data_IF_718848076647
#
_entry.id   IF_718848076647
#
_cell.length_a   1.000
_cell.length_b   1.000
_cell.length_c   1.000
_cell.angle_alpha   90.00
_cell.angle_beta   90.00
_cell.angle_gamma   90.00
#
_symmetry.space_group_name_H-M   'P 1'
#
loop_
_entity.id
_entity.type
_entity.pdbx_description
1 polymer ?
#
# COMPACT_ATOMS: atom_id res chain seq x y z
N UNK A 1 13.07 -21.89 -3.24
CA UNK A 1 14.28 -22.51 -3.69
C UNK A 1 14.86 -21.06 -2.90
N UNK A 2 15.04 -19.93 -3.51
CA UNK A 2 15.77 -18.65 -2.86
C UNK A 2 15.03 -18.57 -1.40
N UNK A 3 14.43 -18.31 -1.06
CA UNK A 3 13.36 -18.40 0.28
C UNK A 3 13.50 -19.33 1.30
N UNK A 4 13.75 -20.22 0.85
CA UNK A 4 14.53 -21.85 1.64
C UNK A 4 15.63 -21.87 2.08
N UNK A 5 16.46 -21.60 1.22
CA UNK A 5 17.78 -21.27 1.23
C UNK A 5 17.97 -20.07 1.91
N UNK A 6 18.03 -19.04 1.98
CA UNK A 6 18.15 -17.65 3.12
C UNK A 6 17.59 -17.56 4.19
N UNK A 7 16.64 -18.78 4.39
CA UNK A 7 16.17 -18.50 6.25
C UNK A 7 16.69 -19.33 7.14
N UNK A 8 17.52 -20.65 6.43
CA UNK A 8 17.76 -21.32 7.61
C UNK A 8 19.51 -22.15 7.70
N UNK A 9 20.19 -21.39 7.50
CA UNK A 9 21.96 -21.35 7.18
C UNK A 9 22.34 -21.14 5.97
N UNK A 10 21.71 -20.10 5.10
CA UNK A 10 21.85 -20.05 4.19
C UNK A 10 22.98 -19.73 3.01
N UNK A 11 23.69 -18.51 4.05
CA UNK A 11 25.21 -17.78 3.02
C UNK A 11 25.74 -19.26 2.44
N UNK A 12 25.88 -20.15 3.29
CA UNK A 12 27.27 -21.35 3.08
C UNK A 12 26.73 -21.99 1.85
N UNK A 13 25.51 -22.44 2.23
CA UNK A 13 24.44 -23.64 1.31
C UNK A 13 24.11 -23.00 -0.14
N UNK A 14 23.42 -21.73 0.07
CA UNK A 14 23.91 -20.96 -1.34
C UNK A 14 24.91 -20.97 -1.97
N UNK A 15 25.84 -20.29 -1.42
CA UNK A 15 27.49 -20.01 -1.79
C UNK A 15 27.66 -21.56 -2.78
N UNK A 16 27.60 -22.72 -1.84
CA UNK A 16 27.85 -23.72 -2.75
C UNK A 16 26.91 -24.24 -4.10
N UNK A 17 26.09 -24.16 -3.97
CA UNK A 17 25.25 -24.36 -4.96
C UNK A 17 25.23 -23.49 -6.04
N UNK A 18 25.42 -22.24 -5.84
CA UNK A 18 25.65 -20.83 -6.91
C UNK A 18 27.61 -20.72 -7.32
N UNK A 19 28.18 -21.47 -6.90
CA UNK A 19 29.56 -20.79 -6.99
C UNK A 19 29.96 -21.32 -8.27
N UNK A 20 31.01 -20.83 -8.83
CA UNK A 20 31.39 -21.73 -10.00
C UNK A 20 31.64 -22.94 -10.74
N UNK A 21 31.93 -23.79 -9.36
CA UNK A 21 31.46 -25.34 -9.63
C UNK A 21 30.35 -25.82 -8.96
N UNK A 22 29.63 -24.84 -8.32
CA UNK A 22 28.01 -25.45 -8.04
C UNK A 22 27.14 -26.23 -8.52
N UNK A 23 26.55 -26.78 -8.04
CA UNK A 23 26.06 -28.13 -9.49
C UNK A 23 24.66 -27.29 -10.21
N UNK A 24 23.92 -25.89 -9.35
CA UNK A 24 23.43 -25.70 -10.19
C UNK A 24 23.42 -24.49 -11.16
N UNK A 25 24.69 -24.18 -11.13
CA UNK A 25 25.41 -23.66 -12.73
C UNK A 25 25.84 -24.44 -13.55
N UNK A 26 26.21 -25.71 -12.99
CA UNK A 26 26.42 -26.43 -13.80
C UNK A 26 25.15 -27.38 -14.90
N UNK A 27 24.28 -27.08 -14.11
CA UNK A 27 23.12 -27.80 -14.77
C UNK A 27 22.28 -26.94 -15.60
N UNK A 28 22.53 -25.52 -15.41
CA UNK A 28 22.12 -24.13 -16.35
C UNK A 28 22.89 -24.11 -17.50
N UNK A 29 24.18 -24.22 -17.52
CA UNK A 29 25.49 -24.15 -18.84
C UNK A 29 25.42 -25.33 -19.19
N UNK A 30 24.45 -26.72 -18.99
CA UNK A 30 24.63 -27.99 -19.84
C UNK A 30 22.86 -27.57 -20.39
N UNK A 31 21.74 -27.09 -19.89
CA UNK A 31 20.62 -26.59 -20.61
C UNK A 31 21.34 -25.91 -21.82
N UNK A 32 21.62 -24.93 -21.73
CA UNK A 32 22.29 -24.29 -22.40
C UNK A 32 22.80 -25.20 -24.35
N UNK A 33 23.57 -25.86 -24.05
CA UNK A 33 23.55 -26.79 -25.18
C UNK A 33 22.69 -27.98 -25.46
N UNK A 34 22.26 -28.32 -24.99
CA UNK A 34 20.84 -28.71 -24.89
C UNK A 34 19.22 -28.75 -25.67
N UNK A 35 19.11 -27.21 -25.11
CA UNK A 35 18.00 -26.58 -25.45
C UNK A 35 17.99 -25.36 -26.46
N UNK A 36 17.21 -25.81 -27.73
CA UNK A 36 17.30 -24.39 -28.90
C UNK A 36 16.72 -22.88 -27.88
N UNK A 37 15.71 -23.50 -26.90
CA UNK A 37 14.65 -22.26 -26.19
C UNK A 37 14.51 -22.33 -24.77
N UNK A 38 14.98 -21.40 -23.96
CA UNK A 38 14.84 -21.67 -22.79
C UNK A 38 14.04 -20.38 -22.46
N UNK A 39 12.90 -20.47 -21.43
CA UNK A 39 12.41 -19.94 -20.68
C UNK A 39 12.21 -19.91 -19.19
N UNK A 40 12.62 -19.10 -18.79
CA UNK A 40 13.10 -19.00 -16.87
C UNK A 40 11.51 -17.95 -16.56
N UNK A 41 10.97 -18.48 -15.50
CA UNK A 41 10.43 -17.87 -14.55
C UNK A 41 10.74 -17.65 -13.25
N UNK A 42 10.86 -16.73 -12.42
CA UNK A 42 10.99 -16.51 -10.72
C UNK A 42 10.23 -15.50 -10.08
N UNK A 43 10.27 -15.61 -8.98
CA UNK A 43 9.41 -14.58 -8.05
C UNK A 43 10.39 -13.34 -8.05
N UNK A 44 11.61 -13.45 -8.12
CA UNK A 44 12.71 -12.13 -8.20
C UNK A 44 13.77 -12.73 -9.30
N UNK A 45 14.45 -11.74 -9.35
CA UNK A 45 15.40 -11.94 -10.44
C UNK A 45 17.09 -12.41 -9.02
N UNK A 46 16.83 -12.49 -8.07
CA UNK A 46 17.63 -12.55 -7.43
C UNK A 46 18.87 -14.27 -7.55
N UNK A 47 18.07 -14.96 -8.07
CA UNK A 47 19.24 -16.12 -8.55
C UNK A 47 19.84 -15.97 -9.92
N UNK A 48 19.73 -15.03 -10.81
CA UNK A 48 19.69 -15.14 -12.28
C UNK A 48 21.39 -14.66 -12.15
N UNK A 49 21.67 -13.53 -11.28
CA UNK A 49 23.08 -13.12 -11.45
C UNK A 49 23.99 -13.80 -10.85
N UNK A 50 23.97 -15.08 -9.75
CA UNK A 50 24.79 -15.78 -9.59
C UNK A 50 24.94 -17.47 -10.38
N UNK A 51 23.77 -17.13 -10.80
CA UNK A 51 23.84 -18.83 -12.01
C UNK A 51 24.49 -18.03 -13.26
N UNK A 52 24.03 -17.03 -13.50
CA UNK A 52 24.75 -16.60 -15.38
C UNK A 52 25.96 -15.77 -15.26
N UNK A 53 26.88 -15.63 -13.89
CA UNK A 53 28.11 -15.39 -14.27
C UNK A 53 28.93 -15.88 -15.21
N UNK A 54 28.93 -15.61 -16.31
CA UNK A 54 29.30 -16.94 -17.31
C UNK A 54 28.44 -17.30 -17.86
N UNK A 55 27.11 -17.03 -18.14
CA UNK A 55 25.64 -17.22 -18.82
C UNK A 55 24.73 -15.89 -19.51
N UNK A 56 26.01 -15.24 -20.14
CA UNK A 56 25.37 -14.10 -20.81
C UNK A 56 24.68 -14.68 -21.87
N UNK A 57 23.32 -15.00 -21.85
CA UNK A 57 22.52 -15.49 -22.83
C UNK A 57 20.88 -15.49 -22.63
N UNK A 58 20.56 -14.84 -21.21
CA UNK A 58 19.18 -14.68 -20.68
C UNK A 58 18.93 -13.23 -21.03
N UNK A 59 18.03 -12.93 -21.53
CA UNK A 59 17.49 -11.58 -21.69
C UNK A 59 16.60 -11.43 -20.76
N UNK A 60 16.78 -10.38 -20.02
CA UNK A 60 15.55 -10.09 -19.04
C UNK A 60 14.59 -9.36 -19.54
N UNK A 61 12.93 -9.57 -19.48
CA UNK A 61 11.89 -9.22 -20.34
C UNK A 61 10.88 -8.50 -18.99
N UNK A 62 11.07 -8.49 -18.28
CA UNK A 62 10.40 -8.62 -16.90
C UNK A 62 9.72 -7.15 -16.68
N UNK A 63 11.14 -6.04 -17.52
CA UNK A 63 10.61 -4.59 -17.78
C UNK A 63 10.23 -4.16 -18.63
N UNK A 64 10.30 -4.96 -19.73
CA UNK A 64 10.45 -4.70 -21.52
C UNK A 64 9.13 -4.56 -21.61
N UNK A 65 8.38 -3.45 -22.34
CA UNK A 65 7.33 -3.06 -23.18
C UNK A 65 6.41 -4.08 -23.78
N UNK A 66 7.23 -5.19 -24.48
CA UNK A 66 6.30 -5.84 -25.27
C UNK A 66 5.87 -7.30 -24.40
N UNK A 67 6.88 -6.98 -22.93
CA UNK A 67 5.94 -8.34 -22.01
C UNK A 67 5.33 -7.75 -20.82
N UNK A 68 4.68 -6.28 -20.62
CA UNK A 68 3.86 -5.25 -19.54
C UNK A 68 3.24 -6.38 -18.85
N UNK A 69 1.95 -6.68 -20.03
CA UNK A 69 0.79 -7.63 -20.40
C UNK A 69 1.01 -9.25 -19.58
N UNK A 70 2.39 -9.57 -19.38
CA UNK A 70 2.37 -10.90 -19.46
C UNK A 70 2.43 -11.72 -18.17
N UNK A 71 2.18 -10.96 -17.35
CA UNK A 71 2.13 -11.25 -15.67
C UNK A 71 0.98 -10.96 -15.04
N UNK A 72 0.23 -10.53 -16.22
CA UNK A 72 -1.71 -9.67 -15.39
C UNK A 72 -2.49 -10.09 -16.37
N UNK A 73 -3.87 -9.83 -15.80
CA UNK A 73 -5.05 -9.44 -17.14
C UNK A 73 -5.03 -8.05 -17.13
N UNK A 74 -5.46 -7.64 -18.43
CA UNK A 74 -5.84 -6.63 -18.87
C UNK A 74 -7.43 -6.69 -18.41
N UNK A 75 -8.21 -5.31 -18.83
CA UNK A 75 -9.61 -4.89 -18.13
C UNK A 75 -10.25 -6.23 -19.73
N UNK A 76 -9.77 -6.25 -20.55
CA UNK A 76 -10.28 -6.74 -21.75
C UNK A 76 -10.64 -8.16 -21.21
N UNK A 77 -9.19 -9.12 -20.89
CA UNK A 77 -8.87 -10.45 -20.32
C UNK A 77 -10.26 -10.81 -18.93
N UNK A 78 -10.25 -9.63 -18.27
CA UNK A 78 -11.35 -9.77 -17.19
C UNK A 78 -13.08 -10.01 -18.00
N UNK A 79 -13.15 -8.85 -18.55
CA UNK A 79 -14.62 -8.95 -19.73
C UNK A 79 -14.63 -10.43 -19.89
N UNK A 80 -13.42 -10.59 -21.14
CA UNK A 80 -13.45 -11.69 -22.32
C UNK A 80 -14.15 -12.98 -20.72
N UNK A 81 -13.34 -13.42 -19.62
CA UNK A 81 -13.30 -14.19 -18.87
C UNK A 81 -14.54 -14.30 -18.19
N UNK A 82 -15.22 -13.02 -17.66
CA UNK A 82 -16.45 -13.16 -16.66
C UNK A 82 -17.22 -13.41 -17.53
N UNK A 83 -17.68 -12.57 -18.80
CA UNK A 83 -18.29 -12.87 -19.86
C UNK A 83 -18.92 -14.65 -19.97
N UNK A 84 -17.59 -14.68 -20.68
CA UNK A 84 -17.46 -16.64 -20.40
C UNK A 84 -18.20 -17.44 -19.44
N UNK A 85 -17.53 -17.14 -17.98
CA UNK A 85 -18.36 -17.81 -17.09
C UNK A 85 -19.94 -17.27 -16.79
N UNK A 86 -20.34 -16.12 -17.03
CA UNK A 86 -21.67 -15.72 -17.25
C UNK A 86 -22.26 -16.63 -18.20
N UNK A 87 -21.72 -16.59 -19.44
CA UNK A 87 -22.40 -17.87 -20.49
C UNK A 87 -22.87 -19.02 -20.26
N UNK A 88 -22.06 -19.62 -19.28
CA UNK A 88 -21.77 -21.12 -18.67
C UNK A 88 -22.85 -21.24 -17.64
N UNK A 89 -23.61 -20.23 -17.39
CA UNK A 89 -24.55 -20.33 -16.86
C UNK A 89 -23.59 -20.55 -14.72
N UNK A 90 -22.16 -19.88 -15.10
CA UNK A 90 -21.49 -19.85 -13.57
C UNK A 90 -21.51 -18.78 -12.78
N UNK A 91 -22.09 -17.40 -13.16
CA UNK A 91 -22.66 -16.27 -12.88
C UNK A 91 -24.10 -16.02 -12.62
N UNK A 92 -24.56 -15.35 -11.97
CA UNK A 92 -25.88 -14.92 -12.02
C UNK A 92 -25.89 -13.82 -13.17
N UNK A 93 -27.50 -14.31 -14.03
CA UNK A 93 -27.85 -13.81 -15.13
C UNK A 93 -27.75 -12.56 -15.50
N UNK A 94 -27.91 -11.83 -14.18
CA UNK A 94 -28.60 -10.26 -13.94
C UNK A 94 -27.21 -9.53 -13.24
N UNK A 95 -26.26 -10.28 -12.97
CA UNK A 95 -24.38 -9.90 -12.59
C UNK A 95 -24.55 -8.52 -13.93
N UNK A 96 -23.59 -7.62 -13.29
CA UNK A 96 -23.14 -6.63 -14.33
C UNK A 96 -21.65 -6.69 -14.52
N UNK A 97 -21.02 -7.25 -15.33
CA UNK A 97 -19.71 -7.48 -15.59
C UNK A 97 -19.13 -6.20 -15.42
N UNK A 98 -19.60 -5.23 -16.07
CA UNK A 98 -18.29 -3.86 -15.86
C UNK A 98 -18.61 -3.06 -14.76
N UNK A 99 -19.50 -3.55 -13.64
CA UNK A 99 -19.51 -2.98 -12.15
C UNK A 99 -18.81 -3.86 -11.68
N UNK A 100 -18.82 -5.38 -11.52
CA UNK A 100 -17.67 -6.03 -10.92
C UNK A 100 -16.21 -5.63 -11.65
N UNK A 101 -16.07 -5.33 -12.45
CA UNK A 101 -14.29 -4.96 -13.02
C UNK A 101 -14.38 -3.35 -12.31
N UNK A 102 -15.37 -2.84 -12.41
CA UNK A 102 -14.97 -0.99 -11.18
C UNK A 102 -14.95 -1.55 -9.86
N UNK A 103 -15.50 -2.43 -9.30
CA UNK A 103 -15.59 -2.63 -8.15
C UNK A 103 -14.31 -3.44 -7.71
N UNK A 104 -13.50 -3.95 -8.55
CA UNK A 104 -12.13 -4.70 -8.65
C UNK A 104 -11.01 -3.76 -8.80
N UNK A 105 -11.43 -2.63 -9.50
CA UNK A 105 -9.83 -1.86 -10.17
C UNK A 105 -9.47 -1.49 -8.58
N UNK A 106 -9.73 -0.46 -8.06
CA UNK A 106 -9.13 -0.09 -6.50
C UNK A 106 -8.61 -0.91 -5.79
N UNK A 107 -8.46 -2.00 -5.88
CA UNK A 107 -8.28 -3.19 -4.71
C UNK A 107 -6.92 -4.56 -5.85
N UNK A 108 -7.26 -4.45 -7.33
CA UNK A 108 -6.41 -5.63 -7.55
C UNK A 108 -5.74 -5.13 -9.17
N UNK A 109 -6.06 -4.14 -9.58
CA UNK A 109 -5.64 -2.87 -10.70
C UNK A 109 -4.63 -2.23 -10.70
N UNK A 110 -4.35 -1.42 -11.11
CA UNK A 110 -2.98 -0.80 -11.28
C UNK A 110 -1.06 -0.84 -11.42
N UNK A 111 -1.22 -2.35 -12.07
CA UNK A 111 0.26 -3.04 -12.10
C UNK A 111 0.65 -2.19 -13.57
N UNK A 112 2.14 -1.82 -13.77
CA UNK A 112 2.92 -1.18 -14.62
C UNK A 112 4.47 -1.74 -14.36
N UNK A 113 4.73 -2.49 -15.87
CA UNK A 113 6.01 -3.55 -15.04
C UNK A 113 6.99 -3.07 -16.14
N UNK A 114 6.66 -2.08 -17.13
CA UNK A 114 7.77 -1.58 -17.95
C UNK A 114 7.43 -0.08 -18.09
N UNK A 115 8.49 0.56 -17.40
CA UNK A 115 8.92 2.30 -18.02
C UNK A 115 7.92 2.41 -19.54
N UNK A 116 8.14 2.17 -20.51
CA UNK A 116 7.92 2.46 -22.23
C UNK A 116 6.47 2.26 -22.23
N UNK A 117 5.41 0.94 -21.11
CA UNK A 117 4.51 1.01 -21.15
C UNK A 117 3.44 1.86 -20.33
N UNK A 118 3.53 2.72 -19.70
CA UNK A 118 3.25 3.80 -19.03
C UNK A 118 2.08 4.48 -19.65
N UNK A 119 2.46 5.03 -20.24
CA UNK A 119 1.38 5.92 -21.39
C UNK A 119 0.65 5.15 -22.92
N UNK A 120 1.41 4.24 -22.92
CA UNK A 120 0.93 3.26 -24.11
C UNK A 120 0.44 1.78 -24.14
N UNK A 121 0.16 1.70 -23.34
CA UNK A 121 -0.49 0.21 -22.90
C UNK A 121 -1.69 0.42 -21.24
N UNK A 122 -2.54 -0.34 -21.41
CA UNK A 122 -3.51 -0.41 -20.09
C UNK A 122 -2.41 -1.30 -18.65
N UNK A 123 -2.87 -0.79 -17.42
CA UNK A 123 -2.44 -1.48 -16.76
C UNK A 123 -3.26 -2.84 -16.55
N UNK A 124 -2.59 -3.27 -15.90
CA UNK A 124 -3.25 -4.87 -15.50
C UNK A 124 -3.98 -5.38 -14.08
N UNK A 125 -4.31 -5.85 -13.70
CA UNK A 125 -5.00 -6.90 -13.00
C UNK A 125 -4.07 -7.58 -12.10
N UNK A 126 -3.96 -7.90 -10.63
CA UNK A 126 -3.44 -9.26 -10.29
C UNK A 126 -4.21 -10.03 -10.28
N UNK A 127 -4.09 -11.55 -11.08
CA UNK A 127 -4.48 -12.37 -11.63
C UNK A 127 -4.90 -13.40 -10.24
N UNK A 128 -4.26 -13.45 -9.21
CA UNK A 128 -4.92 -14.39 -8.10
C UNK A 128 -5.86 -13.49 -7.73
N UNK A 129 -5.42 -12.34 -7.11
CA UNK A 129 -6.71 -11.62 -6.62
C UNK A 129 -8.56 -11.60 -7.58
N UNK A 130 -8.65 -11.38 -9.10
CA UNK A 130 -9.32 -11.38 -9.89
C UNK A 130 -10.21 -12.90 -9.77
N UNK A 131 -8.92 -13.86 -9.89
CA UNK A 131 -9.95 -15.72 -9.45
C UNK A 131 -10.11 -15.78 -8.65
N UNK A 132 -9.59 -15.02 -7.50
CA UNK A 132 -10.58 -14.87 -5.81
C UNK A 132 -11.79 -14.73 -5.82
N UNK A 133 -11.65 -13.23 -6.41
CA UNK A 133 -13.05 -12.28 -6.41
C UNK A 133 -14.73 -13.51 -7.35
N UNK A 134 -13.70 -13.97 -8.87
CA UNK A 134 -14.74 -14.44 -9.54
C UNK A 134 -15.34 -15.79 -8.53
N UNK A 135 -14.34 -16.45 -7.96
CA UNK A 135 -14.85 -17.92 -6.93
C UNK A 135 -15.69 -17.32 -5.88
N UNK A 136 -15.93 -16.18 -5.56
CA UNK A 136 -16.81 -15.70 -4.61
C UNK A 136 -18.00 -15.51 -5.26
N UNK A 137 -18.30 -15.16 -6.91
CA UNK A 137 -19.27 -14.86 -7.18
C UNK A 137 -19.89 -16.00 -7.78
N UNK A 138 -19.16 -17.36 -7.85
CA UNK A 138 -19.66 -18.36 -8.49
C UNK A 138 -20.27 -19.03 -7.19
N UNK A 139 -19.39 -18.78 -6.35
CA UNK A 139 -19.87 -19.63 -5.15
C UNK A 139 -21.09 -18.84 -4.47
N UNK A 140 -20.88 -17.82 -3.95
CA UNK A 140 -22.23 -16.68 -3.32
C UNK A 140 -22.83 -15.81 -4.45
N UNK A 141 -23.01 -16.13 -5.22
CA UNK A 141 -23.26 -14.78 -6.27
C UNK A 141 -23.32 -13.46 -6.25
N UNK A 142 -22.27 -13.23 -5.15
CA UNK A 142 -22.00 -11.65 -4.71
C UNK A 142 -20.43 -11.18 -4.56
N UNK A 143 -20.07 -10.03 -4.67
CA UNK A 143 -18.60 -9.76 -4.47
C UNK A 143 -17.99 -10.08 -3.18
N UNK A 144 -16.51 -10.84 -3.15
CA UNK A 144 -16.38 -10.91 -1.47
C UNK A 144 -16.77 -9.43 -0.22
N UNK A 145 -16.75 -10.03 0.86
CA UNK A 145 -17.16 -8.71 1.91
C UNK A 145 -15.15 -8.39 2.04
N UNK A 146 -15.04 -9.08 2.32
CA UNK A 146 -13.10 -9.19 2.33
C UNK A 146 -12.38 -9.32 1.07
N UNK A 147 -12.40 -7.81 0.33
CA UNK A 147 -11.58 -8.00 -1.37
C UNK A 147 -10.11 -8.44 -0.90
N UNK A 148 -9.36 -9.13 0.03
CA UNK A 148 -8.57 -9.44 0.42
C UNK A 148 -8.38 -11.04 0.63
N UNK A 149 -7.47 -11.77 -0.22
CA UNK A 149 -7.87 -13.23 0.19
C UNK A 149 -6.66 -13.18 1.52
N UNK A 150 -7.06 -14.30 2.33
CA UNK A 150 -6.09 -14.64 3.25
C UNK A 150 -5.36 -15.38 3.04
N UNK A 151 -4.75 -16.02 1.65
CA UNK A 151 -3.41 -16.79 1.10
C UNK A 151 -2.66 -15.91 0.64
N UNK A 152 -3.75 -14.30 0.42
CA UNK A 152 -2.06 -13.28 -0.05
C UNK A 152 -1.53 -12.41 0.85
N UNK A 153 -2.09 -12.76 2.13
CA UNK A 153 -1.43 -12.07 3.93
C UNK A 153 -0.12 -13.40 3.51
N UNK A 154 0.14 -14.32 2.92
CA UNK A 154 1.94 -15.20 3.12
C UNK A 154 2.73 -14.00 2.15
N UNK A 155 1.95 -13.14 1.41
CA UNK A 155 3.38 -12.36 0.49
C UNK A 155 3.14 -11.00 1.74
N UNK A 156 2.71 -10.77 2.32
CA UNK A 156 2.96 -9.69 3.75
C UNK A 156 4.38 -10.39 4.82
N UNK A 157 3.99 -11.50 4.89
CA UNK A 157 5.08 -12.32 5.74
C UNK A 157 6.65 -12.39 4.77
N UNK A 158 6.43 -12.80 3.41
CA UNK A 158 7.48 -12.11 2.72
C UNK A 158 8.40 -11.41 2.95
N UNK A 159 7.29 -9.97 2.69
CA UNK A 159 7.92 -8.55 3.28
C UNK A 159 8.64 -8.67 4.60
N UNK A 160 8.28 -9.04 5.33
CA UNK A 160 8.47 -9.09 6.99
C UNK A 160 9.54 -9.74 6.85
N UNK A 161 9.73 -10.77 6.48
CA UNK A 161 11.30 -11.72 6.55
C UNK A 161 12.43 -10.71 5.52
N UNK A 162 12.18 -10.01 4.38
CA UNK A 162 12.96 -8.72 3.58
C UNK A 162 13.09 -7.55 4.85
N UNK A 163 12.56 -7.23 5.18
CA UNK A 163 13.10 -6.05 6.49
C UNK A 163 13.45 -6.90 7.30
N UNK A 164 13.72 -7.69 7.70
CA UNK A 164 14.33 -8.50 9.16
C UNK A 164 15.73 -9.07 8.85
N UNK A 165 15.99 -8.78 7.35
CA UNK A 165 17.33 -9.38 6.68
C UNK A 165 18.09 -7.72 6.56
N UNK A 166 17.90 -6.78 7.33
CA UNK A 166 18.09 -5.44 7.52
C UNK A 166 19.60 -5.28 8.23
N UNK A 167 20.77 -5.31 7.79
CA UNK A 167 21.68 -5.47 8.58
C UNK A 167 22.36 -3.85 8.94
N UNK A 168 21.83 -3.12 8.34
CA UNK A 168 21.97 -1.82 8.72
C UNK A 168 20.77 -0.81 9.08
N UNK A 169 20.95 -0.82 10.21
CA UNK A 169 20.25 0.30 11.76
C UNK A 169 18.76 0.65 11.39
N UNK A 170 18.13 -0.11 10.40
CA UNK A 170 16.98 0.26 9.99
C UNK A 170 16.02 1.26 8.81
N UNK A 171 17.08 1.42 7.45
CA UNK A 171 17.18 1.54 6.67
C UNK A 171 16.06 1.22 5.84
N UNK A 172 15.63 -0.44 6.05
CA UNK A 172 14.42 -0.53 5.04
C UNK A 172 13.31 -0.13 5.75
N UNK A 173 12.97 -0.11 7.05
CA UNK A 173 12.05 0.06 8.23
C UNK A 173 11.27 1.55 8.19
N UNK A 174 12.67 2.99 7.49
CA UNK A 174 12.92 3.85 6.69
C UNK A 174 12.15 3.94 5.35
N UNK A 175 12.43 2.94 4.50
CA UNK A 175 11.79 3.33 2.96
C UNK A 175 9.90 2.46 3.30
N UNK A 176 10.30 1.67 3.83
CA UNK A 176 8.76 1.58 3.85
C UNK A 176 7.91 2.51 5.21
N UNK A 177 8.17 3.02 5.65
CA UNK A 177 7.69 4.31 6.42
C UNK A 177 7.24 5.38 5.54
N UNK A 178 8.15 5.31 4.53
CA UNK A 178 7.97 6.48 3.64
C UNK A 178 7.26 5.90 2.59
N UNK A 179 7.34 4.83 2.18
CA UNK A 179 6.24 4.55 0.77
C UNK A 179 4.71 4.49 1.75
N UNK A 180 4.40 3.77 2.36
CA UNK A 180 3.53 4.29 3.44
C UNK A 180 2.97 5.70 3.61
N UNK A 181 3.64 6.40 4.24
CA UNK A 181 2.98 7.73 4.20
C UNK A 181 3.15 8.71 2.80
N UNK A 182 3.71 8.22 1.90
CA UNK A 182 3.95 9.47 0.75
C UNK A 182 2.97 8.19 -0.34
N UNK A 183 2.93 6.79 -0.44
CA UNK A 183 2.56 6.18 -1.48
C UNK A 183 3.65 5.82 -2.50
N UNK A 184 4.55 6.40 -2.24
CA UNK A 184 5.72 6.19 -3.23
C UNK A 184 7.29 6.73 -2.94
N UNK A 185 7.78 6.18 -3.91
CA UNK A 185 9.56 6.27 -3.56
C UNK A 185 10.37 6.03 -5.04
N UNK A 186 11.16 7.36 -5.23
CA UNK A 186 11.73 7.04 -6.26
C UNK A 186 13.49 6.46 -6.03
N UNK A 187 13.66 5.88 -7.01
CA UNK A 187 14.66 4.68 -6.59
C UNK A 187 14.84 4.51 -8.28
N UNK A 188 16.21 3.78 -8.49
CA UNK A 188 16.81 2.62 -9.39
C UNK A 188 16.00 1.20 -9.44
N UNK A 189 15.59 0.97 -10.34
CA UNK A 189 15.34 -0.62 -10.58
C UNK A 189 16.18 -1.57 -11.55
N UNK A 190 16.75 -2.22 -10.29
CA UNK A 190 18.30 -2.82 -10.52
C UNK A 190 16.97 -4.41 -11.48
N UNK A 191 17.72 -4.86 -12.46
CA UNK A 191 17.47 -5.76 -13.78
C UNK A 191 17.65 -7.23 -12.95
N UNK A 192 18.60 -7.38 -12.06
CA UNK A 192 19.27 -8.93 -11.56
C UNK A 192 19.91 -8.38 -10.31
N UNK A 193 20.14 -8.99 -9.66
CA UNK A 193 21.23 -8.42 -8.25
C UNK A 193 21.22 -10.13 -7.69
N UNK A 194 22.70 -10.25 -7.06
CA UNK A 194 23.40 -11.35 -6.09
C UNK A 194 22.38 -11.34 -4.88
N UNK A 195 22.28 -12.92 -4.11
CA UNK A 195 21.63 -13.05 -2.94
C UNK A 195 22.77 -12.34 -2.17
N UNK A 196 23.94 -11.77 -2.53
CA UNK A 196 24.64 -10.89 -1.44
C UNK A 196 24.20 -9.29 -1.47
N UNK A 197 23.60 -8.97 -2.21
CA UNK A 197 23.14 -7.99 -2.40
C UNK A 197 21.66 -7.80 -1.97
N UNK A 198 21.25 -8.82 -1.41
CA UNK A 198 19.76 -8.38 -0.74
C UNK A 198 19.51 -7.99 0.52
N UNK A 199 21.18 -7.73 1.06
CA UNK A 199 21.33 -6.96 2.29
C UNK A 199 21.39 -5.30 1.76
N UNK A 200 21.39 -4.81 0.71
CA UNK A 200 21.92 -3.30 -0.08
C UNK A 200 20.95 -2.53 0.36
N UNK A 201 20.46 -1.94 0.47
CA UNK A 201 19.69 -1.20 0.83
C UNK A 201 18.75 -0.51 -0.40
N UNK A 202 19.70 -0.42 -1.44
CA UNK A 202 19.39 0.04 -2.71
C UNK A 202 18.60 -0.98 -3.70
N UNK A 203 18.85 -1.85 -3.11
CA UNK A 203 18.42 -2.88 -4.06
C UNK A 203 16.60 -3.24 -3.47
N UNK A 204 16.32 -2.85 -2.11
CA UNK A 204 15.18 -3.04 -1.45
C UNK A 204 13.92 -2.51 -2.37
N UNK A 205 14.09 -1.48 -2.97
CA UNK A 205 13.22 -1.06 -3.99
C UNK A 205 12.51 -1.80 -4.87
N UNK A 206 13.97 -2.47 -5.37
CA UNK A 206 13.37 -3.55 -6.74
C UNK A 206 13.22 -4.54 -5.85
N UNK A 207 13.15 -5.14 -4.93
CA UNK A 207 12.87 -6.10 -4.51
C UNK A 207 11.21 -6.11 -4.16
N UNK A 208 11.04 -5.05 -3.27
CA UNK A 208 9.59 -4.90 -3.43
C UNK A 208 8.54 -4.19 -4.72
N UNK A 209 9.35 -4.24 -5.97
CA UNK A 209 8.81 -3.94 -7.17
C UNK A 209 8.72 -5.31 -7.68
N UNK A 210 10.04 -6.54 -7.64
CA UNK A 210 9.27 -7.90 -7.93
C UNK A 210 8.19 -8.73 -7.18
N UNK A 211 8.14 -8.54 -6.06
CA UNK A 211 7.07 -8.92 -5.38
C UNK A 211 6.25 -8.48 -5.58
N UNK A 212 5.67 -7.53 -6.18
CA UNK A 212 4.20 -6.90 -6.46
C UNK A 212 4.23 -5.84 -5.44
N UNK A 213 4.53 -5.60 -4.58
CA UNK A 213 4.77 -4.61 -4.03
C UNK A 213 4.42 -3.15 -4.45
N UNK A 214 5.38 -2.80 -5.42
CA UNK A 214 5.45 -1.57 -5.55
C UNK A 214 5.11 -1.38 -7.52
N UNK A 215 4.63 -0.54 -8.27
CA UNK A 215 4.20 -0.28 -9.35
C UNK A 215 5.32 0.42 -9.81
N UNK A 216 5.40 0.60 -11.23
CA UNK A 216 5.93 1.75 -11.98
C UNK A 216 4.96 2.65 -12.39
N UNK A 217 5.00 4.17 -11.67
CA UNK A 217 4.43 5.35 -12.23
C UNK A 217 4.51 5.87 -12.89
N UNK A 218 5.90 6.33 -13.05
CA UNK A 218 6.89 7.34 -13.59
C UNK A 218 8.02 7.33 -13.63
N UNK A 219 8.87 8.83 -14.18
CA UNK A 219 9.95 8.63 -14.42
C UNK A 219 11.06 9.73 -13.43
N UNK A 220 11.49 10.12 -13.05
CA UNK A 220 12.25 11.28 -12.80
C UNK A 220 13.91 11.55 -12.93
N UNK A 221 14.00 11.56 -14.00
CA UNK A 221 15.52 11.64 -14.27
C UNK A 221 15.63 10.31 -14.79
N UNK A 222 16.71 9.81 -14.19
CA UNK A 222 17.50 8.33 -14.65
C UNK A 222 16.59 7.24 -13.69
N UNK A 223 15.67 7.66 -12.78
CA UNK A 223 15.22 7.07 -11.97
C UNK A 223 13.56 6.87 -11.89
N UNK A 224 13.12 5.74 -11.33
CA UNK A 224 11.57 5.16 -11.49
C UNK A 224 11.17 5.70 -10.30
N UNK A 225 10.04 6.07 -10.37
CA UNK A 225 8.83 6.54 -9.38
C UNK A 225 8.23 5.46 -9.00
N UNK A 226 8.19 4.60 -8.28
CA UNK A 226 7.76 3.21 -7.84
C UNK A 226 6.91 3.76 -6.45
N UNK A 227 5.29 3.30 -7.03
CA UNK A 227 4.11 3.54 -5.95
C UNK A 227 3.28 2.40 -5.25
N UNK A 228 2.87 2.59 -4.62
CA UNK A 228 1.99 1.65 -4.44
C UNK A 228 0.54 1.40 -5.08
N UNK A 229 0.50 0.03 -5.89
CA UNK A 229 -1.04 -0.43 -7.16
C UNK A 229 -2.01 0.14 -6.92
N UNK A 230 -2.13 -0.41 -5.50
CA UNK A 230 -3.62 -0.69 -5.52
C UNK A 230 -4.13 -0.49 -3.98
N UNK A 231 -5.32 -0.60 -3.37
CA UNK A 231 -5.70 -1.13 -2.17
C UNK A 231 -5.20 -2.24 -1.17
N UNK A 232 -5.49 -2.96 -2.13
CA UNK A 232 -4.65 -4.39 -1.54
C UNK A 232 -3.35 -4.50 -1.02
N UNK A 233 -2.52 -3.51 -1.69
CA UNK A 233 -1.17 -3.86 -1.41
C UNK A 233 -0.74 -2.53 -0.21
N UNK A 234 -1.42 -1.60 -0.92
CA UNK A 234 -1.65 -0.28 0.50
C UNK A 234 -1.83 -0.60 1.90
N UNK A 235 -3.00 -1.89 2.51
CA UNK A 235 -3.76 -1.95 3.03
C UNK A 235 -2.30 -2.73 3.69
N UNK A 236 -1.76 -4.02 3.38
CA UNK A 236 -0.55 -4.37 3.64
C UNK A 236 1.06 -3.59 4.34
N UNK A 237 1.12 -2.48 3.51
CA UNK A 237 2.26 -1.11 4.15
C UNK A 237 1.67 -1.01 5.56
N UNK A 238 -0.05 -0.36 5.70
CA UNK A 238 -0.56 -0.32 7.04
C UNK A 238 -0.66 -1.41 8.00
N UNK A 239 -0.53 -2.61 7.85
CA UNK A 239 -0.62 -3.85 8.99
C UNK A 239 0.75 -3.66 9.27
N UNK A 240 1.78 -3.00 8.29
CA UNK A 240 3.24 -3.16 8.54
C UNK A 240 3.65 -1.94 9.93
N UNK A 241 3.10 -1.02 9.52
CA UNK A 241 2.93 0.43 10.25
C UNK A 241 2.15 0.21 11.53
N UNK A 242 1.35 -0.38 11.66
CA UNK A 242 0.72 -0.68 12.95
C UNK A 242 1.46 -1.01 13.75
N UNK A 243 2.08 -2.52 13.29
CA UNK A 243 2.98 -3.61 13.72
C UNK A 243 4.79 -2.65 14.57
N UNK A 244 4.83 -1.60 13.19
CA UNK A 244 6.04 -0.82 14.33
C UNK A 244 5.64 0.18 15.07
N UNK A 245 4.52 0.46 15.23
CA UNK A 245 3.99 1.38 16.30
C UNK A 245 3.67 0.22 17.46
N UNK A 246 3.36 -0.72 17.55
CA UNK A 246 2.93 -1.65 18.88
C UNK A 246 3.94 -2.43 19.21
N UNK A 247 5.34 -2.39 18.96
CA UNK A 247 6.38 -3.12 19.04
C UNK A 247 6.80 -2.69 20.66
N UNK A 248 6.58 -1.79 20.98
CA UNK A 248 6.98 -1.31 22.28
C UNK A 248 5.67 -0.73 23.31
N UNK A 249 4.44 -0.79 22.68
CA UNK A 249 3.59 -0.30 23.40
C UNK A 249 1.77 -0.64 22.62
N UNK A 250 1.42 -2.24 22.91
CA UNK A 250 0.47 -2.71 22.54
C UNK A 250 -0.98 -1.87 22.52
N UNK A 251 -1.55 -1.80 21.66
CA UNK A 251 -3.02 -0.86 21.70
C UNK A 251 -4.17 -1.75 21.64
N UNK A 252 -4.87 -1.97 22.73
CA UNK A 252 -6.09 -2.56 22.73
C UNK A 252 -6.97 -2.23 21.17
N UNK A 253 -7.80 -2.67 20.56
CA UNK A 253 -8.00 -2.26 18.73
C UNK A 253 -9.53 -2.97 19.35
N UNK A 254 -10.10 -3.80 20.51
CA UNK A 254 -11.15 -4.63 20.34
C UNK A 254 -12.33 -3.44 20.11
N UNK A 255 -12.27 -2.37 20.61
CA UNK A 255 -13.01 -0.89 20.64
C UNK A 255 -13.46 -0.19 19.82
N UNK A 256 -12.44 -0.59 18.34
CA UNK A 256 -12.27 0.47 17.10
C UNK A 256 -13.48 -0.22 16.42
N UNK A 257 -14.03 -1.70 16.08
CA UNK A 257 -14.42 -2.17 15.30
C UNK A 257 -16.06 -1.53 15.48
N UNK A 258 -16.40 -1.20 17.25
CA UNK A 258 -17.79 -0.98 17.43
C UNK A 258 -18.03 0.93 16.93
N UNK A 259 -16.66 1.43 17.38
CA UNK A 259 -16.10 3.39 16.70
C UNK A 259 -16.66 3.15 15.15
N UNK A 260 -16.04 1.82 14.86
CA UNK A 260 -16.47 2.25 13.19
C UNK A 260 -17.45 1.72 12.66
N UNK A 261 -18.35 1.46 13.20
CA UNK A 261 -19.68 1.38 13.10
C UNK A 261 -20.62 2.62 13.28
N UNK A 262 -20.07 2.74 14.53
CA UNK A 262 -20.98 4.11 15.07
C UNK A 262 -20.49 5.21 14.14
N UNK A 263 -19.34 5.47 13.78
CA UNK A 263 -18.87 6.36 12.41
C UNK A 263 -19.59 6.31 11.13
N UNK A 264 -19.73 5.01 10.70
CA UNK A 264 -20.46 4.79 9.50
C UNK A 264 -21.61 4.93 9.89
N UNK A 265 -22.45 4.29 10.29
CA UNK A 265 -24.30 4.51 10.38
C UNK A 265 -24.52 5.19 11.40
N UNK A 266 -24.14 5.95 12.07
CA UNK A 266 -24.83 6.67 13.31
C UNK A 266 -24.16 8.23 13.35
N UNK A 267 -23.20 8.55 12.46
CA UNK A 267 -22.31 9.64 12.67
C UNK A 267 -21.73 10.35 13.77
N UNK A 268 -21.19 8.84 14.50
CA UNK A 268 -20.84 9.00 16.04
C UNK A 268 -19.53 9.23 15.72
N UNK A 269 -18.14 10.19 15.48
CA UNK A 269 -17.17 10.11 15.35
C UNK A 269 -15.79 10.19 16.45
N UNK A 270 -16.74 10.76 17.54
CA UNK A 270 -15.86 11.59 18.54
C UNK A 270 -15.14 10.54 19.00
N UNK A 271 -15.48 9.31 20.21
CA UNK A 271 -14.85 8.35 20.68
C UNK A 271 -13.97 7.82 19.91
N UNK A 272 -13.74 6.86 18.55
CA UNK A 272 -13.15 6.52 17.56
C UNK A 272 -11.78 7.34 17.91
N UNK A 273 -11.84 8.92 17.00
CA UNK A 273 -10.65 9.46 16.41
C UNK A 273 -10.50 10.36 18.10
N UNK A 274 -10.53 10.52 18.71
CA UNK A 274 -10.37 10.74 20.52
C UNK A 274 -9.31 9.71 20.99
N UNK A 275 -9.84 8.30 21.06
CA UNK A 275 -8.99 6.84 21.08
C UNK A 275 -8.17 6.94 20.27
N UNK A 276 -8.09 7.07 19.07
CA UNK A 276 -6.73 6.88 18.28
C UNK A 276 -5.67 8.37 18.38
N UNK A 277 -6.14 9.05 18.77
CA UNK A 277 -5.67 10.00 19.34
C UNK A 277 -4.23 10.41 20.27
N UNK A 278 -5.26 9.59 21.66
CA UNK A 278 -5.30 9.17 23.07
C UNK A 278 -3.53 8.11 22.83
N UNK A 279 -4.18 7.19 21.81
CA UNK A 279 -3.36 6.11 21.71
C UNK A 279 -2.14 6.54 20.92
N UNK A 280 -2.36 7.20 20.36
CA UNK A 280 -0.56 7.89 19.63
C UNK A 280 0.28 8.92 20.87
N UNK A 281 -0.54 9.25 21.50
CA UNK A 281 -0.18 9.88 22.43
C UNK A 281 0.95 9.41 23.50
N UNK A 282 0.22 7.80 23.93
CA UNK A 282 1.09 7.10 24.68
C UNK A 282 2.01 6.32 23.95
N UNK A 283 2.30 6.02 22.48
CA UNK A 283 3.21 5.37 21.86
C UNK A 283 3.77 6.53 21.95
N UNK A 284 3.50 7.72 21.52
CA UNK A 284 5.06 8.65 21.01
C UNK A 284 5.80 8.86 22.09
N UNK A 285 5.23 9.00 23.34
CA UNK A 285 5.83 9.28 24.64
C UNK A 285 6.70 8.29 24.91
N UNK A 286 6.54 7.45 24.23
CA UNK A 286 7.98 6.30 24.63
C UNK A 286 9.14 6.39 23.86
N UNK A 287 8.15 6.96 22.58
CA UNK A 287 9.72 7.36 21.56
C UNK A 287 10.49 8.56 21.46
N UNK A 288 11.73 8.61 21.97
CA UNK A 288 12.00 9.99 22.02
C UNK A 288 11.64 10.77 20.69
N UNK A 289 11.06 11.94 20.41
CA UNK A 289 11.15 12.62 19.67
C UNK A 289 10.51 12.43 18.14
N UNK A 290 9.32 11.57 18.07
CA UNK A 290 8.77 11.39 17.20
C UNK A 290 7.75 12.96 16.72
N UNK A 291 7.95 13.86 16.53
CA UNK A 291 6.82 14.65 16.40
C UNK A 291 7.12 14.94 15.02
N UNK A 292 5.81 15.62 14.11
CA UNK A 292 5.24 15.85 12.99
C UNK A 292 4.14 15.37 12.69
N UNK A 293 3.24 16.41 12.14
CA UNK A 293 1.96 15.72 10.90
C UNK A 293 2.34 14.38 10.29
N UNK A 294 3.16 14.50 9.82
CA UNK A 294 3.09 12.62 8.98
C UNK A 294 3.36 11.34 9.71
N UNK A 295 4.05 11.62 10.87
CA UNK A 295 3.96 10.91 11.93
C UNK A 295 2.09 10.17 12.45
N UNK A 296 1.84 11.35 12.78
CA UNK A 296 0.13 11.29 13.23
C UNK A 296 -0.61 10.68 11.96
N UNK A 297 -0.30 11.53 10.74
CA UNK A 297 -0.92 10.97 9.37
C UNK A 297 -0.82 8.97 9.06
N UNK A 298 0.40 8.54 9.46
CA UNK A 298 1.09 7.41 9.32
C UNK A 298 0.48 6.66 10.38
N UNK A 299 0.09 6.96 11.72
CA UNK A 299 -0.24 6.78 12.61
C UNK A 299 -1.98 6.32 12.68
N UNK A 300 -2.45 7.14 12.56
CA UNK A 300 -4.06 7.18 11.87
C UNK A 300 -4.31 6.48 10.76
N UNK A 301 -3.76 6.33 9.75
CA UNK A 301 -3.79 5.70 8.58
C UNK A 301 -3.64 3.82 8.87
N UNK A 302 -2.72 3.47 9.74
CA UNK A 302 -2.75 2.39 10.10
C UNK A 302 -3.80 1.92 10.82
N UNK A 303 -4.32 2.53 11.50
CA UNK A 303 -5.46 2.63 12.48
C UNK A 303 -6.87 2.52 11.91
N UNK A 304 -6.96 3.53 11.09
CA UNK A 304 -8.19 3.96 10.35
C UNK A 304 -8.46 2.43 8.90
N UNK A 305 -7.42 2.45 8.76
CA UNK A 305 -7.19 0.61 7.99
C UNK A 305 -8.09 -0.17 8.13
N UNK A 306 -7.98 -0.72 9.41
CA UNK A 306 -8.88 -1.74 10.11
C UNK A 306 -10.18 -1.80 9.70
N UNK A 307 -10.52 -0.30 9.55
CA UNK A 307 -12.07 -0.46 9.25
C UNK A 307 -12.74 -0.86 8.01
N UNK A 308 -13.29 -1.72 7.49
CA UNK A 308 -13.89 -2.48 6.46
C UNK A 308 -14.98 -1.21 5.60
N UNK A 309 -15.62 -0.51 6.47
CA UNK A 309 -16.79 0.18 5.91
C UNK A 309 -15.96 1.62 5.24
N UNK A 310 -14.90 2.03 4.95
CA UNK A 310 -13.86 2.96 4.25
C UNK A 310 -13.48 2.61 3.65
N UNK A 311 -12.57 2.80 2.28
CA UNK A 311 -11.21 3.37 1.86
C UNK A 311 -10.63 4.55 2.34
N UNK A 312 -9.45 4.36 3.13
CA UNK A 312 -9.04 5.34 3.51
C UNK A 312 -8.13 6.01 2.15
N UNK A 313 -8.68 7.03 1.81
CA UNK A 313 -7.53 8.04 1.03
C UNK A 313 -6.79 8.78 1.50
N UNK A 314 -5.32 8.83 1.92
CA UNK A 314 -4.51 9.58 2.25
C UNK A 314 -3.68 10.59 1.00
N UNK A 315 -3.86 12.06 1.46
CA UNK A 315 -3.63 12.67 0.53
C UNK A 315 -4.15 12.90 -1.07
N UNK A 316 -5.75 13.06 -0.58
CA UNK A 316 -6.27 13.02 -2.18
C UNK A 316 -6.23 13.87 -2.28
N UNK A 317 -5.84 14.40 -3.81
CA UNK A 317 -5.32 15.86 -4.31
C UNK A 317 -7.18 16.10 -4.53
N UNK A 318 -7.01 17.27 -4.28
CA UNK A 318 -7.98 18.35 -4.63
C UNK A 318 -7.46 19.59 -4.95
N UNK A 319 -8.97 20.65 -5.62
CA UNK A 319 -8.41 21.60 -6.32
C UNK A 319 -7.45 22.38 -5.35
N UNK A 320 -6.04 22.17 -5.93
CA UNK A 320 -5.49 23.56 -4.87
C UNK A 320 -4.90 22.87 -3.78
N UNK A 321 -5.26 21.93 -3.27
CA UNK A 321 -4.37 21.04 -2.06
C UNK A 321 -4.95 19.58 -2.04
N UNK A 322 -4.13 19.11 -1.03
CA UNK A 322 -4.18 17.72 -0.37
C UNK A 322 -4.75 17.84 1.12
N UNK A 323 -6.05 17.06 1.19
CA UNK A 323 -6.96 17.02 2.52
C UNK A 323 -5.48 15.32 3.14
N UNK A 324 -5.57 15.62 4.40
CA UNK A 324 -4.96 14.67 4.81
C UNK A 324 -5.81 13.40 5.18
N UNK A 325 -6.94 13.15 5.41
CA UNK A 325 -7.76 11.99 5.27
C UNK A 325 -8.92 12.21 4.43
N UNK A 326 -9.45 11.54 3.45
CA UNK A 326 -10.59 10.92 3.34
C UNK A 326 -11.14 9.78 3.40
N UNK A 327 -12.17 9.33 4.16
CA UNK A 327 -12.72 8.21 4.68
C UNK A 327 -13.89 8.06 3.41
N UNK A 328 -13.46 6.80 2.60
CA UNK A 328 -14.22 7.46 0.97
C UNK A 328 -15.12 5.89 1.76
N UNK A 329 -16.60 6.15 1.54
CA UNK A 329 -17.49 5.15 1.72
C UNK A 329 -17.20 3.74 1.08
N UNK A 330 -17.18 2.74 1.64
CA UNK A 330 -17.46 1.48 0.70
C UNK A 330 -18.74 0.84 0.09
N UNK A 331 -19.78 1.91 -0.25
CA UNK A 331 -21.19 1.50 -0.66
C UNK A 331 -20.98 0.10 -1.90
N UNK A 332 -19.85 -0.27 -2.45
CA UNK A 332 -20.17 -1.37 -3.00
C UNK A 332 -20.35 -2.40 -1.79
N UNK A 333 -20.06 -2.55 -0.79
CA UNK A 333 -19.96 -3.64 0.02
C UNK A 333 -21.16 -3.08 1.27
N UNK A 334 -20.99 -1.92 1.54
CA UNK A 334 -21.97 -1.74 2.92
C UNK A 334 -22.93 -0.44 2.77
N UNK A 335 -23.90 -0.30 3.08
CA UNK A 335 -24.84 0.23 3.58
C UNK A 335 -24.25 1.78 3.93
N UNK A 336 -23.02 2.37 3.83
CA UNK A 336 -22.89 3.66 4.89
C UNK A 336 -23.65 4.92 4.42
N UNK A 337 -23.96 5.18 6.08
CA UNK A 337 -24.53 6.89 5.78
C UNK A 337 -23.99 7.84 5.95
N UNK A 338 -22.64 7.87 6.36
CA UNK A 338 -21.38 9.02 7.05
C UNK A 338 -19.79 8.81 6.23
N UNK A 339 -19.47 9.84 5.92
CA UNK A 339 -18.32 9.90 5.03
C UNK A 339 -17.51 11.49 6.03
N UNK A 340 -16.16 10.69 5.93
CA UNK A 340 -15.25 12.32 6.70
C UNK A 340 -14.12 12.59 5.82
N UNK A 341 -14.08 13.92 5.70
CA UNK A 341 -12.54 14.93 5.66
C UNK A 341 -12.40 15.10 7.54
N UNK A 342 -11.16 14.30 7.08
CA UNK A 342 -9.95 14.84 8.57
C UNK A 342 -8.86 15.49 8.25
N UNK A 343 -8.79 16.91 8.68
CA UNK A 343 -7.45 17.41 8.81
C UNK A 343 -6.85 17.57 10.00
N UNK A 344 -5.71 17.80 9.99
CA UNK A 344 -4.72 17.83 10.80
C UNK A 344 -4.11 18.97 10.77
N UNK A 345 -3.46 19.41 11.70
CA UNK A 345 -2.34 20.20 12.12
C UNK A 345 -1.64 20.26 13.12
N UNK A 346 -0.49 20.42 13.37
CA UNK A 346 0.72 20.11 14.54
C UNK A 346 1.47 21.20 15.05
N UNK A 347 1.16 21.69 16.38
CA UNK A 347 1.70 22.78 16.31
C UNK A 347 2.95 22.03 17.16
N UNK A 348 4.08 21.85 16.60
CA UNK A 348 5.64 21.53 16.99
C UNK A 348 5.98 22.05 18.69
N UNK A 349 5.94 21.04 19.47
CA UNK A 349 6.29 21.50 20.96
C UNK A 349 7.77 22.32 21.40
N UNK A 350 8.73 22.07 20.71
CA UNK A 350 9.52 22.43 21.05
C UNK A 350 9.77 24.45 20.30
N UNK A 351 8.94 24.51 19.39
CA UNK A 351 8.99 25.88 19.28
C UNK A 351 8.20 26.50 19.26
N UNK A 352 6.66 25.79 20.19
CA UNK A 352 5.94 26.28 19.94
C UNK A 352 5.81 26.45 22.34
N UNK A 353 6.46 25.88 23.05
CA UNK A 353 6.43 26.01 24.25
C UNK A 353 7.88 27.12 24.51
N UNK A 354 8.42 27.62 23.94
CA UNK A 354 9.47 28.95 23.98
C UNK A 354 8.44 30.01 24.08
N UNK A 355 7.17 29.85 23.41
CA UNK A 355 6.05 31.10 22.91
C UNK A 355 6.23 31.74 24.36
N UNK A 356 5.72 32.85 24.61
CA UNK A 356 4.19 32.74 25.81
C UNK A 356 3.40 33.12 25.27
N UNK A 357 2.01 32.83 26.18
CA UNK A 357 0.68 32.44 26.34
C UNK A 357 -0.20 33.43 25.31
N UNK A 358 -0.02 34.65 24.99
CA UNK A 358 -0.39 35.03 24.36
C UNK A 358 -0.14 34.64 22.71
N UNK A 359 0.95 34.34 22.45
CA UNK A 359 1.47 34.39 21.10
C UNK A 359 1.33 33.16 20.82
N UNK A 360 1.39 31.85 21.65
CA UNK A 360 0.97 30.36 21.54
C UNK A 360 -0.72 30.63 21.43
N UNK A 361 -1.09 30.90 22.19
CA UNK A 361 -2.80 31.21 21.86
C UNK A 361 -3.06 31.85 19.92
N UNK A 362 -2.56 33.07 20.42
CA UNK A 362 -3.22 33.79 18.53
C UNK A 362 -2.06 32.78 17.57
N UNK A 363 -0.64 31.73 17.80
CA UNK A 363 -0.24 31.18 16.46
C UNK A 363 -1.13 29.42 16.10
N UNK A 364 -1.97 29.17 17.16
CA UNK A 364 -2.85 28.12 17.44
C UNK A 364 -4.19 28.66 17.03
N UNK A 365 -4.54 29.50 16.98
CA UNK A 365 -6.14 29.92 16.16
C UNK A 365 -5.85 30.37 14.77
N UNK A 366 -4.67 30.91 14.50
CA UNK A 366 -4.64 31.32 13.24
C UNK A 366 -4.09 29.56 12.29
N UNK A 367 -3.62 29.01 13.31
CA UNK A 367 -3.38 27.59 12.18
C UNK A 367 -4.98 26.68 12.31
N UNK A 368 -5.54 27.12 13.53
CA UNK A 368 -6.60 26.46 13.70
C UNK A 368 -8.18 27.07 12.23
N UNK A 369 -8.11 28.23 12.05
CA UNK A 369 -8.75 28.91 11.38
C UNK A 369 -8.21 28.72 9.76
N UNK A 370 -7.09 28.73 9.86
CA UNK A 370 -6.32 28.27 8.49
C UNK A 370 -7.16 26.23 7.94
N UNK A 371 -6.73 25.48 8.68
CA UNK A 371 -7.07 24.58 8.88
C UNK A 371 -8.72 24.11 8.18
N UNK A 372 -9.66 24.70 9.11
CA UNK A 372 -11.72 25.19 8.80
C UNK A 372 -11.25 25.99 7.31
N UNK A 373 -10.71 26.74 6.92
CA UNK A 373 -10.40 27.36 6.10
C UNK A 373 -10.33 26.38 4.23
N UNK A 374 -9.15 25.58 4.99
CA UNK A 374 -8.75 24.43 3.53
C UNK A 374 -9.86 23.15 3.98
N UNK A 375 -10.88 22.70 4.90
CA UNK A 375 -11.24 21.56 5.09
C UNK A 375 -12.62 22.09 4.10
N UNK A 376 -13.51 23.31 4.53
CA UNK A 376 -14.52 23.99 3.77
C UNK A 376 -14.12 24.04 1.97
N UNK A 377 -12.68 24.29 1.42
CA UNK A 377 -12.94 24.14 0.11
C UNK A 377 -12.67 22.85 -0.22
N UNK A 378 -12.15 21.52 0.31
CA UNK A 378 -11.99 20.49 0.18
C UNK A 378 -13.05 19.33 -0.12
N UNK A 379 -14.33 19.76 0.64
CA UNK A 379 -15.97 19.60 1.40
C UNK A 379 -16.27 20.02 -0.24
N UNK A 380 -16.63 21.12 -0.73
CA UNK A 380 -17.04 21.83 -1.57
C UNK A 380 -16.34 21.33 -3.40
N UNK A 381 -14.87 20.56 -3.32
CA UNK A 381 -14.27 20.16 -4.37
C UNK A 381 -15.60 18.68 -5.19
N UNK A 382 -15.67 18.86 -6.32
CA UNK A 382 -16.08 17.93 -7.52
C UNK A 382 -16.04 16.53 -6.86
N UNK A 383 -14.71 16.13 -6.91
CA UNK A 383 -14.50 14.90 -6.64
C UNK A 383 -14.86 14.32 -5.43
N UNK A 384 -14.92 15.06 -4.45
CA UNK A 384 -15.45 15.07 -3.06
C UNK A 384 -17.23 14.54 -3.23
N UNK A 385 -17.63 15.18 -3.55
CA UNK A 385 -19.20 15.33 -4.23
C UNK A 385 -19.68 14.14 -4.62
N UNK A 386 -18.71 13.84 -5.70
CA UNK A 386 -18.87 12.42 -6.43
C UNK A 386 -18.49 10.90 -5.79
N UNK A 387 -17.39 11.05 -4.81
CA UNK A 387 -17.22 10.37 -4.17
C UNK A 387 -17.72 9.91 -3.11
N UNK A 388 -18.04 10.79 -2.46
CA UNK A 388 -19.49 10.24 -1.01
C UNK A 388 -20.30 9.94 -1.13
N UNK A 389 -20.83 10.38 -2.80
CA UNK A 389 -22.52 9.98 -3.46
C UNK A 389 -23.28 10.81 -2.21
N UNK A 390 -24.33 9.95 -1.49
CA UNK A 390 -25.67 10.11 -0.49
C UNK A 390 -25.34 10.67 0.40
N UNK A 391 -24.19 10.09 0.91
CA UNK A 391 -23.58 10.37 2.74
C UNK A 391 -23.96 11.71 2.91
N UNK A 392 -23.94 11.52 4.24
CA UNK A 392 -23.59 12.95 5.08
C UNK A 392 -21.95 12.78 5.18
N UNK A 393 -21.54 14.37 4.58
CA UNK A 393 -20.11 14.76 4.71
C UNK A 393 -20.02 15.35 6.28
N UNK A 394 -19.25 14.87 7.12
CA UNK A 394 -18.49 15.34 8.16
C UNK A 394 -17.24 16.07 7.69
N UNK A 395 -17.14 17.34 8.55
CA UNK A 395 -15.97 17.76 8.26
C UNK A 395 -14.58 18.10 9.68
N UNK A 396 -13.76 16.97 9.79
CA UNK A 396 -13.36 17.20 11.54
C UNK A 396 -11.83 17.70 11.27
N UNK A 397 -11.81 18.83 12.19
CA UNK A 397 -10.11 19.60 12.36
C UNK A 397 -9.84 19.24 13.09
N UNK A 398 -8.15 18.21 13.53
CA UNK A 398 -7.83 17.61 14.47
C UNK A 398 -6.42 18.40 15.09
N UNK A 399 -6.22 19.35 15.78
CA UNK A 399 -4.88 20.23 16.20
C UNK A 399 -4.09 19.66 17.25
N UNK A 400 -3.01 19.43 17.18
CA UNK A 400 -2.09 18.73 18.12
C UNK A 400 -0.83 19.52 18.77
N UNK A 401 -0.84 19.36 19.70
CA UNK A 401 0.38 20.02 20.18
C UNK A 401 1.40 18.98 20.55
N UNK A 402 2.64 18.61 19.70
CA UNK A 402 3.57 17.59 19.53
C UNK A 402 2.61 16.52 19.33
N UNK A 403 2.37 15.74 20.64
CA UNK A 403 2.07 14.41 20.07
C UNK A 403 0.68 13.95 21.09
N UNK A 404 0.24 15.41 21.29
CA UNK A 404 -0.78 15.49 22.54
C UNK A 404 -2.34 16.24 21.73
N UNK A 405 -3.10 15.32 21.71
CA UNK A 405 -4.20 16.05 21.26
C UNK A 405 -5.18 17.56 21.94
N UNK A 406 -5.04 18.57 21.69
CA UNK A 406 -5.43 20.04 21.55
C UNK A 406 -6.57 20.33 22.09
N UNK A 407 -7.39 19.87 20.14
CA UNK A 407 -8.81 20.56 19.67
C UNK A 407 -9.44 19.45 18.69
N UNK A 408 -10.37 19.14 18.90
CA UNK A 408 -10.87 18.40 17.81
C UNK A 408 -12.30 18.69 17.57
N UNK A 409 -12.77 18.93 16.36
CA UNK A 409 -14.28 19.60 16.30
C UNK A 409 -14.88 19.58 15.00
N UNK A 410 -16.25 19.23 14.33
CA UNK A 410 -17.01 19.53 13.45
C UNK A 410 -17.02 20.62 13.32
N UNK A 411 -16.59 21.16 12.09
CA UNK A 411 -16.90 22.33 11.39
C UNK A 411 -18.05 22.92 10.25
N UNK A 412 -18.74 23.12 10.54
CA UNK A 412 -20.12 23.47 9.63
C UNK A 412 -19.87 23.89 8.21
#
# INVERSE_FOLDING_TARGET
FTNTILNEKGEDVYHAITHADGFYRDVFKKFKGTFTRIFMTGVSPVTLDDVTSGFNIGWHISTKKAFNQMLGFSQEDVRKMFTYFKSMGKLPADCDIEWMINDMKPWYDNYCFAEGALNTQSKVFNCDMVVYYLRNYINEGKAPKEMIDRNTRTDYSKMKKLIQLDKLDGNRKSIIKTIAETGEIVAHLEESFSAYQLTDPNIFPSLLFYYGMLTIKGTRGDRMVLGIPNNNVRKQYYDYLKEMFEEKSPIDTSKLDDCFYDMAYEGKWQEGLTFLAESYAKVSSVRDGIEGERNIQGFFMAYLNLCNYYITAPELELNHGFCDFFLLPNLAHYAVKHSYIIELKVLPKKDFSALCEDRKTTKAEAQWNEAVAQIHRYAEAPRVKALRQDTILHKIVMQFEGWELKRIEEVE
#
